data_IF_413254066421
#
_entry.id   IF_413254066421
#
_cell.length_a   1.000
_cell.length_b   1.000
_cell.length_c   1.000
_cell.angle_alpha   90.00
_cell.angle_beta   90.00
_cell.angle_gamma   90.00
#
_symmetry.space_group_name_H-M   'P 1'
#
loop_
_entity.id
_entity.type
_entity.pdbx_description
1 polymer ?
#
# COMPACT_ATOMS: atom_id res chain seq x y z
N UNK A 1 55.01 -57.14 17.86
CA UNK A 1 55.01 -55.34 18.04
C UNK A 1 53.67 -54.84 17.22
N UNK A 2 53.41 -54.01 17.75
CA UNK A 2 51.99 -53.67 17.24
C UNK A 2 51.23 -53.53 15.67
N UNK A 3 49.69 -53.52 16.49
CA UNK A 3 48.89 -52.57 16.64
C UNK A 3 48.32 -52.22 14.92
N UNK A 4 47.75 -52.30 13.75
CA UNK A 4 46.34 -51.45 14.62
C UNK A 4 45.00 -52.18 13.74
N UNK A 5 43.87 -51.90 13.80
CA UNK A 5 43.14 -51.06 13.76
C UNK A 5 42.12 -51.17 12.29
N UNK A 6 40.66 -52.70 12.13
CA UNK A 6 39.64 -52.08 11.42
C UNK A 6 39.64 -50.64 11.01
N UNK A 7 39.23 -50.44 9.64
CA UNK A 7 37.93 -49.66 8.76
C UNK A 7 37.31 -50.59 7.89
N UNK A 8 35.96 -51.26 8.47
CA UNK A 8 34.84 -50.24 7.92
C UNK A 8 34.17 -50.17 6.92
N UNK A 9 33.09 -51.74 6.67
CA UNK A 9 32.33 -51.94 5.94
C UNK A 9 31.30 -50.95 6.13
N UNK A 10 31.37 -49.90 5.07
CA UNK A 10 30.17 -48.90 4.88
C UNK A 10 29.84 -48.51 3.53
N UNK A 11 29.11 -49.71 2.71
CA UNK A 11 28.25 -49.07 1.70
C UNK A 11 27.80 -48.56 1.65
N UNK A 12 27.94 -47.16 1.58
CA UNK A 12 26.73 -46.05 1.96
C UNK A 12 26.02 -46.11 0.84
N UNK A 13 24.76 -46.30 1.01
CA UNK A 13 23.59 -45.65 -0.34
C UNK A 13 23.53 -44.66 -0.22
N UNK A 14 24.28 -44.37 -1.57
CA UNK A 14 24.25 -42.99 -2.26
C UNK A 14 22.44 -42.66 -2.33
N UNK A 15 21.91 -41.55 -1.59
CA UNK A 15 20.95 -41.78 -2.69
C UNK A 15 20.53 -41.62 -3.61
N UNK A 16 19.32 -41.68 -4.29
CA UNK A 16 18.18 -41.74 -5.53
C UNK A 16 17.76 -39.84 -5.05
N UNK A 17 18.38 -39.24 -5.49
CA UNK A 17 18.10 -37.81 -5.43
C UNK A 17 17.33 -37.44 -7.31
N UNK A 18 16.46 -38.22 -7.33
CA UNK A 18 15.40 -37.54 -8.47
C UNK A 18 15.49 -35.96 -8.50
N UNK A 19 16.67 -35.27 -9.07
CA UNK A 19 16.57 -34.29 -9.32
C UNK A 19 15.14 -33.96 -9.91
N UNK A 20 14.50 -33.18 -9.20
CA UNK A 20 12.70 -32.99 -10.08
C UNK A 20 13.52 -31.58 -10.39
N UNK A 21 13.80 -31.74 -11.94
CA UNK A 21 14.47 -30.68 -12.69
C UNK A 21 12.65 -30.07 -13.05
N UNK A 22 12.32 -28.98 -12.02
CA UNK A 22 11.26 -28.06 -12.07
C UNK A 22 12.06 -27.23 -13.29
N UNK A 23 11.49 -27.48 -15.04
CA UNK A 23 11.41 -26.82 -16.09
C UNK A 23 10.76 -25.53 -15.78
N UNK A 24 11.58 -24.65 -15.08
CA UNK A 24 10.55 -23.32 -15.46
C UNK A 24 10.79 -23.12 -16.68
N UNK A 25 9.54 -23.42 -17.72
CA UNK A 25 9.20 -22.93 -18.93
C UNK A 25 9.52 -21.59 -18.80
N UNK A 26 10.38 -21.07 -20.06
CA UNK A 26 10.72 -19.65 -20.83
C UNK A 26 9.59 -19.23 -21.15
N UNK A 27 8.60 -19.75 -21.47
CA UNK A 27 7.56 -19.20 -21.60
C UNK A 27 6.89 -18.09 -20.57
N UNK A 28 6.59 -18.42 -18.85
CA UNK A 28 5.96 -17.66 -18.05
C UNK A 28 7.21 -16.61 -17.84
N UNK A 29 8.28 -16.47 -17.96
CA UNK A 29 9.16 -14.95 -18.62
C UNK A 29 8.86 -14.26 -19.46
N UNK A 30 7.92 -14.61 -20.58
CA UNK A 30 7.39 -13.69 -22.33
C UNK A 30 6.29 -12.19 -21.36
N UNK A 31 5.90 -12.52 -19.82
CA UNK A 31 4.65 -11.69 -19.80
C UNK A 31 4.67 -10.64 -18.75
N UNK A 32 6.38 -10.16 -18.77
CA UNK A 32 6.48 -8.77 -18.30
C UNK A 32 7.36 -8.07 -19.47
N UNK A 33 5.70 -7.71 -20.31
CA UNK A 33 5.62 -6.25 -21.11
C UNK A 33 6.28 -5.10 -20.06
N UNK A 34 7.51 -4.30 -20.70
CA UNK A 34 8.25 -3.77 -19.90
C UNK A 34 7.10 -2.66 -19.40
N UNK A 35 7.23 -2.04 -18.04
CA UNK A 35 5.48 -1.49 -17.13
C UNK A 35 5.79 0.20 -18.53
N UNK A 36 4.65 0.75 -18.61
CA UNK A 36 4.65 1.65 -20.07
C UNK A 36 4.95 2.69 -19.21
N UNK A 37 5.38 4.28 -19.93
CA UNK A 37 5.75 5.16 -18.76
C UNK A 37 5.07 5.83 -17.69
N UNK A 38 3.92 5.65 -18.22
CA UNK A 38 2.80 5.65 -16.96
C UNK A 38 2.80 5.04 -15.71
N UNK A 39 2.74 3.64 -16.13
CA UNK A 39 3.05 2.55 -14.89
C UNK A 39 3.88 2.19 -14.00
N UNK A 40 5.71 2.94 -14.90
CA UNK A 40 6.72 3.31 -14.05
C UNK A 40 6.70 4.82 -13.25
N UNK A 41 5.65 5.65 -13.76
CA UNK A 41 5.88 6.54 -12.90
C UNK A 41 4.92 6.54 -11.29
N UNK A 42 3.35 5.94 -11.99
CA UNK A 42 2.89 5.08 -11.12
C UNK A 42 3.03 4.86 -9.89
N UNK A 43 4.14 4.14 -10.20
CA UNK A 43 4.97 2.92 -9.23
C UNK A 43 5.47 3.75 -7.97
N UNK A 44 6.35 5.05 -8.93
CA UNK A 44 7.53 5.92 -7.88
C UNK A 44 6.33 6.64 -7.40
N UNK A 45 5.60 7.27 -7.65
CA UNK A 45 4.68 7.90 -6.87
C UNK A 45 3.54 7.02 -5.94
N UNK A 46 3.48 6.12 -6.20
CA UNK A 46 2.75 5.52 -5.20
C UNK A 46 3.94 4.82 -3.76
N UNK A 47 5.25 4.54 -4.12
CA UNK A 47 5.62 3.84 -3.37
C UNK A 47 5.84 5.10 -2.31
N UNK A 48 6.25 6.50 -2.87
CA UNK A 48 6.59 8.01 -2.41
C UNK A 48 4.91 8.28 -1.45
N UNK A 49 4.03 8.37 -1.60
CA UNK A 49 2.74 8.44 -1.54
C UNK A 49 2.60 7.33 -0.52
N UNK A 50 2.89 5.82 -0.14
CA UNK A 50 3.21 5.08 1.19
C UNK A 50 4.00 5.64 2.50
N UNK A 51 5.70 6.20 1.51
CA UNK A 51 6.55 6.60 2.47
C UNK A 51 5.84 8.03 2.93
N UNK A 52 5.40 8.97 2.56
CA UNK A 52 4.94 10.40 3.23
C UNK A 52 3.54 10.24 3.69
N UNK A 53 3.04 9.25 3.47
CA UNK A 53 1.86 9.27 4.69
C UNK A 53 2.08 9.05 5.89
N UNK A 54 1.40 9.57 6.98
CA UNK A 54 1.32 9.80 7.96
C UNK A 54 -0.19 9.80 8.85
N UNK A 55 0.07 9.74 10.54
CA UNK A 55 -1.13 10.35 11.42
C UNK A 55 -2.25 11.36 11.09
N UNK A 56 -1.11 12.32 10.06
CA UNK A 56 -1.42 13.39 9.95
C UNK A 56 -2.05 13.88 8.22
N UNK A 57 -1.53 13.10 7.61
CA UNK A 57 -2.00 13.37 6.10
C UNK A 57 -1.86 11.74 5.11
N UNK A 58 -2.49 11.56 4.88
CA UNK A 58 -2.95 10.49 4.10
C UNK A 58 -2.74 10.72 2.47
N UNK A 59 -1.96 9.52 1.25
CA UNK A 59 -1.81 10.10 -0.06
C UNK A 59 -2.20 9.10 -0.82
N UNK A 60 -3.16 8.99 -1.52
CA UNK A 60 -3.69 7.87 -2.34
C UNK A 60 -3.31 8.09 -4.01
N UNK A 61 -2.51 7.25 -4.71
CA UNK A 61 -2.25 7.93 -6.05
C UNK A 61 -3.46 7.09 -7.11
N UNK A 62 -3.47 8.03 -7.84
CA UNK A 62 -4.94 7.77 -8.96
C UNK A 62 -4.69 7.95 -10.16
N UNK A 63 -4.56 6.98 -11.78
CA UNK A 63 -4.40 7.39 -12.26
C UNK A 63 -5.74 8.03 -13.34
N UNK A 64 -5.38 9.08 -13.67
CA UNK A 64 -6.50 9.35 -14.53
C UNK A 64 -6.73 9.44 -15.83
N UNK A 65 -5.74 9.23 -16.40
CA UNK A 65 -5.24 9.40 -18.21
C UNK A 65 -3.68 8.58 -17.94
N UNK A 66 -3.62 8.44 -19.34
CA UNK A 66 -2.51 7.90 -19.52
C UNK A 66 -1.33 8.10 -19.10
N UNK A 67 -1.44 9.83 -18.66
CA UNK A 67 -0.14 10.78 -18.59
C UNK A 67 0.06 11.48 -17.06
N UNK A 68 -1.50 11.44 -16.95
CA UNK A 68 -1.69 12.35 -15.47
C UNK A 68 -2.12 11.64 -14.45
N UNK A 69 -1.64 11.60 -13.04
CA UNK A 69 -1.50 11.10 -12.02
C UNK A 69 -1.95 12.12 -10.75
N UNK A 70 -3.08 11.71 -10.24
CA UNK A 70 -3.89 12.64 -9.40
C UNK A 70 -3.26 12.29 -7.79
N UNK A 71 -2.53 12.60 -6.83
CA UNK A 71 -2.20 12.50 -5.78
C UNK A 71 -3.46 12.85 -4.84
N UNK A 72 -4.25 11.98 -4.33
CA UNK A 72 -4.95 12.95 -3.15
C UNK A 72 -4.52 12.22 -1.93
N UNK A 73 -4.15 13.86 -1.03
CA UNK A 73 -4.07 13.42 -0.26
C UNK A 73 -5.15 14.58 0.61
N UNK A 74 -5.20 13.36 1.88
CA UNK A 74 -6.52 13.60 2.97
C UNK A 74 -5.50 14.06 4.18
N UNK A 75 -6.19 15.57 4.86
CA UNK A 75 -5.60 15.81 5.83
C UNK A 75 -6.67 15.43 7.15
N UNK A 76 -6.13 14.14 7.79
CA UNK A 76 -6.55 13.33 9.20
C UNK A 76 -6.74 14.26 10.41
N UNK A 77 -5.90 15.55 10.77
CA UNK A 77 -5.53 15.59 11.73
C UNK A 77 -6.90 17.04 11.93
N UNK A 78 -7.46 17.49 12.73
CA UNK A 78 -8.32 18.21 12.69
C UNK A 78 -7.79 19.47 13.22
N UNK A 79 -6.88 19.15 14.10
CA UNK A 79 -5.98 20.64 14.69
C UNK A 79 -5.40 21.72 13.21
N UNK A 80 -5.12 20.83 12.25
CA UNK A 80 -4.30 21.44 11.08
C UNK A 80 -5.71 22.67 10.54
N UNK A 81 -6.99 22.31 10.81
CA UNK A 81 -8.20 22.25 9.95
C UNK A 81 -8.37 23.86 10.56
N UNK A 82 -8.20 24.49 11.74
CA UNK A 82 -7.81 25.58 13.08
C UNK A 82 -7.19 27.03 11.79
N UNK A 83 -6.22 26.21 11.19
CA UNK A 83 -5.30 27.19 11.25
C UNK A 83 -5.52 27.05 9.51
N UNK A 84 -6.00 27.77 8.59
CA UNK A 84 -5.64 28.14 7.00
C UNK A 84 -4.48 28.13 6.63
N UNK A 85 -3.68 29.23 7.31
CA UNK A 85 -2.14 30.02 6.96
C UNK A 85 -1.30 28.39 7.45
N UNK A 86 -1.67 27.86 8.62
CA UNK A 86 -0.36 26.94 8.97
C UNK A 86 -0.99 25.32 7.86
N UNK A 87 -1.92 25.35 7.60
CA UNK A 87 -2.64 24.16 6.63
C UNK A 87 -2.01 24.36 5.36
N UNK A 88 -1.66 25.58 4.84
CA UNK A 88 -1.39 25.98 3.47
C UNK A 88 0.17 25.61 3.73
N UNK A 89 1.09 26.09 4.30
CA UNK A 89 2.26 26.13 4.53
C UNK A 89 2.56 24.64 4.67
N UNK A 90 1.90 24.11 5.62
CA UNK A 90 2.11 22.08 5.68
C UNK A 90 2.49 21.70 4.38
N UNK A 91 1.33 21.94 4.01
CA UNK A 91 0.57 20.85 2.11
C UNK A 91 1.65 21.83 1.39
N UNK A 92 1.94 22.60 1.44
CA UNK A 92 3.22 23.18 0.30
C UNK A 92 4.15 22.94 0.87
N UNK A 93 4.50 22.61 1.69
CA UNK A 93 6.53 22.45 1.86
C UNK A 93 5.94 20.68 1.35
N UNK A 94 5.09 20.23 2.44
CA UNK A 94 4.85 18.62 2.10
C UNK A 94 5.27 18.25 0.88
N UNK A 95 4.26 19.04 -0.30
CA UNK A 95 4.19 18.89 -1.77
C UNK A 95 5.60 19.21 -2.58
N UNK A 96 6.42 19.91 -2.38
CA UNK A 96 7.85 20.38 -2.75
C UNK A 96 8.82 19.32 -2.39
N UNK A 97 8.37 18.73 -1.24
CA UNK A 97 9.21 17.49 -0.62
C UNK A 97 9.05 16.55 -1.28
N UNK A 98 7.58 16.32 -1.72
CA UNK A 98 7.38 14.99 -2.16
C UNK A 98 8.15 14.80 -3.45
N UNK A 99 7.45 16.06 -4.41
CA UNK A 99 8.12 16.33 -6.19
C UNK A 99 9.53 16.27 -6.26
N UNK A 100 10.25 17.15 -5.35
CA UNK A 100 12.18 17.07 -4.76
C UNK A 100 12.24 15.60 -5.12
N UNK A 101 11.75 14.65 -4.40
CA UNK A 101 11.58 13.11 -3.87
C UNK A 101 11.25 12.66 -5.27
N UNK A 102 10.03 12.51 -5.96
CA UNK A 102 10.11 11.71 -6.70
C UNK A 102 10.77 12.06 -8.33
N UNK A 103 11.25 13.33 -8.52
CA UNK A 103 12.69 13.68 -9.41
C UNK A 103 13.81 12.53 -8.81
N UNK A 104 14.19 13.15 -7.98
CA UNK A 104 15.52 12.13 -7.71
C UNK A 104 14.93 10.85 -7.79
N UNK A 105 14.00 9.96 -7.41
CA UNK A 105 13.58 8.95 -7.77
C UNK A 105 13.81 8.40 -9.39
N UNK A 106 13.04 9.23 -9.81
CA UNK A 106 12.78 9.12 -11.04
C UNK A 106 14.26 9.03 -12.18
N UNK A 107 14.88 10.17 -11.37
CA UNK A 107 16.13 9.81 -12.08
C UNK A 107 17.40 8.78 -11.95
N UNK A 108 16.82 8.08 -10.71
CA UNK A 108 17.49 6.88 -10.29
C UNK A 108 17.06 5.68 -10.96
N UNK A 109 15.81 5.35 -10.69
CA UNK A 109 14.65 4.13 -11.08
C UNK A 109 14.25 4.56 -12.36
N UNK A 110 14.10 5.50 -12.83
CA UNK A 110 13.02 5.08 -14.04
C UNK A 110 13.46 6.66 -15.16
N UNK A 111 14.64 6.74 -15.58
CA UNK A 111 15.63 7.96 -16.26
C UNK A 111 15.10 8.39 -17.41
N UNK A 112 14.13 7.34 -18.48
CA UNK A 112 13.62 7.32 -19.70
C UNK A 112 12.01 8.62 -19.23
N UNK A 113 11.38 8.05 -18.29
CA UNK A 113 10.51 8.78 -17.52
C UNK A 113 10.79 10.55 -17.11
N UNK A 114 11.75 9.92 -16.78
CA UNK A 114 12.70 11.51 -15.74
C UNK A 114 12.86 12.34 -17.24
N UNK A 115 13.36 12.01 -18.17
CA UNK A 115 13.31 13.21 -19.23
C UNK A 115 12.06 14.31 -19.70
N UNK A 116 11.06 13.06 -19.64
CA UNK A 116 9.67 13.91 -19.83
C UNK A 116 8.67 14.29 -18.88
N UNK A 117 9.21 14.47 -17.79
CA UNK A 117 8.29 14.44 -16.65
C UNK A 117 8.47 16.08 -16.30
N UNK A 118 7.27 16.56 -16.03
CA UNK A 118 6.93 17.96 -15.55
C UNK A 118 5.76 17.85 -14.51
N UNK A 119 6.45 17.81 -13.28
CA UNK A 119 5.70 18.09 -11.85
C UNK A 119 4.24 19.18 -12.40
N UNK A 120 4.28 20.30 -13.36
CA UNK A 120 3.00 20.76 -13.28
C UNK A 120 1.54 20.33 -13.96
N UNK A 121 2.45 19.79 -15.10
CA UNK A 121 1.49 19.14 -16.12
C UNK A 121 1.11 17.36 -15.45
N UNK A 122 2.09 16.38 -15.01
CA UNK A 122 2.08 14.97 -14.98
C UNK A 122 1.26 15.27 -13.44
N UNK A 123 1.44 15.91 -12.44
CA UNK A 123 0.71 15.33 -11.03
C UNK A 123 -0.17 16.96 -11.13
N UNK A 124 -0.75 16.10 -10.17
CA UNK A 124 -1.97 16.95 -9.25
C UNK A 124 -2.23 16.90 -8.15
N UNK A 125 -2.49 17.63 -7.40
CA UNK A 125 -3.13 17.29 -5.78
C UNK A 125 -4.15 17.46 -5.56
N UNK A 126 -5.38 16.60 -5.02
CA UNK A 126 -6.27 17.27 -4.56
C UNK A 126 -6.46 16.62 -3.08
N UNK A 127 -6.87 17.70 -2.10
CA UNK A 127 -6.56 18.13 -0.96
C UNK A 127 -8.24 17.96 -0.09
N UNK A 128 -8.16 16.64 0.45
CA UNK A 128 -9.83 16.23 0.81
C UNK A 128 -9.26 16.44 2.62
N UNK A 129 -10.33 16.23 3.26
CA UNK A 129 -10.31 16.48 4.78
C UNK A 129 -11.35 15.50 5.49
N UNK A 130 -10.48 14.41 6.78
CA UNK A 130 -11.12 13.28 7.19
C UNK A 130 -11.87 12.22 6.08
N UNK A 131 -11.80 11.64 7.12
CA UNK A 131 -12.73 10.08 7.06
C UNK A 131 -14.08 10.17 5.69
N UNK A 132 -14.73 11.32 5.52
CA UNK A 132 -15.30 11.34 4.45
C UNK A 132 -15.01 12.28 3.33
N UNK A 133 -13.91 12.51 3.09
CA UNK A 133 -12.84 13.39 2.04
C UNK A 133 -13.70 14.65 1.53
N UNK A 134 -14.02 15.16 2.68
CA UNK A 134 -14.50 16.71 1.99
C UNK A 134 -13.78 17.59 1.03
N UNK A 135 -14.01 18.32 0.47
CA UNK A 135 -12.69 18.76 -0.77
C UNK A 135 -12.35 19.90 0.16
N UNK A 136 -11.03 20.29 0.18
CA UNK A 136 -10.29 21.34 0.77
C UNK A 136 -9.98 22.38 -0.07
N UNK A 137 -9.10 21.78 -1.14
CA UNK A 137 -8.35 22.55 -2.28
C UNK A 137 -7.79 21.66 -3.12
N UNK A 138 -6.81 22.31 -4.38
CA UNK A 138 -5.90 21.35 -5.33
C UNK A 138 -4.82 22.28 -5.08
N UNK A 139 -3.65 21.37 -5.36
CA UNK A 139 -2.33 21.56 -6.33
C UNK A 139 -2.14 21.04 -7.40
N UNK A 140 -2.06 22.17 -8.27
CA UNK A 140 -1.99 22.11 -9.95
C UNK A 140 -1.15 23.70 -10.35
N UNK A 141 -0.66 22.82 -11.76
CA UNK A 141 0.65 23.93 -12.03
C UNK A 141 1.59 24.96 -11.04
N UNK A 142 1.92 24.09 -9.96
CA UNK A 142 2.63 25.26 -9.10
C UNK A 142 2.00 25.78 -8.08
N UNK A 143 1.06 25.83 -8.22
CA UNK A 143 -0.19 26.55 -6.82
C UNK A 143 -1.55 25.94 -6.43
N UNK A 144 -0.95 26.20 -5.35
CA UNK A 144 -2.17 25.30 -4.30
C UNK A 144 -3.02 26.64 -4.22
N UNK A 145 -4.45 26.37 -4.53
CA UNK A 145 -5.60 26.81 -4.30
C UNK A 145 -7.03 25.99 -3.12
N UNK A 146 -6.49 26.87 -1.89
CA UNK A 146 -7.65 25.71 -0.35
C UNK A 146 -9.27 26.36 -0.92
N UNK A 147 -10.42 25.79 -1.27
CA UNK A 147 -11.51 26.52 -1.03
C UNK A 147 -12.18 26.90 0.21
N UNK A 148 -11.44 28.11 0.14
CA UNK A 148 -11.70 28.93 1.53
C UNK A 148 -13.30 28.79 1.77
N UNK A 149 -13.62 28.01 2.95
CA UNK A 149 -14.48 28.42 4.18
C UNK A 149 -13.85 27.98 5.57
N UNK A 150 -13.82 28.40 7.09
CA UNK A 150 -13.63 27.84 8.08
C UNK A 150 -15.01 26.93 8.21
N UNK A 151 -14.52 25.67 7.75
CA UNK A 151 -15.50 24.33 8.07
C UNK A 151 -15.74 24.32 9.72
N UNK A 152 -16.84 24.21 10.19
CA UNK A 152 -17.37 24.19 11.62
C UNK A 152 -16.75 22.68 12.21
N UNK A 153 -15.95 22.79 13.03
CA UNK A 153 -14.89 21.68 13.80
C UNK A 153 -16.21 21.05 13.93
N UNK A 154 -16.74 19.83 13.83
CA UNK A 154 -17.72 18.96 13.78
C UNK A 154 -16.82 18.51 15.43
N UNK A 155 -17.20 19.29 16.38
CA UNK A 155 -16.82 18.49 17.94
C UNK A 155 -17.23 17.30 17.93
N UNK A 156 -16.96 16.62 18.41
CA UNK A 156 -17.26 15.13 18.09
C UNK A 156 -18.24 15.27 19.49
N UNK A 157 -18.94 15.44 19.73
CA UNK A 157 -19.79 14.96 20.67
C UNK A 157 -19.52 13.69 21.15
N UNK A 158 -19.18 13.72 22.25
CA UNK A 158 -18.80 12.61 23.53
C UNK A 158 -20.24 11.70 23.52
N UNK A 159 -19.79 10.53 22.85
CA UNK A 159 -21.27 9.72 22.85
C UNK A 159 -21.37 9.55 24.66
N UNK A 160 -22.79 9.53 24.82
CA UNK A 160 -23.22 9.34 26.38
C UNK A 160 -22.67 7.60 26.57
N UNK A 161 -22.21 7.85 28.19
CA UNK A 161 -21.19 6.90 28.84
C UNK A 161 -22.51 5.20 28.01
N UNK A 162 -21.92 4.51 27.78
CA UNK A 162 -22.73 3.35 27.68
C UNK A 162 -22.57 2.49 28.81
N UNK A 163 -23.92 2.28 29.16
CA UNK A 163 -24.21 1.79 30.58
C UNK A 163 -23.43 -0.09 29.97
N UNK A 164 -22.68 -0.84 30.87
CA UNK A 164 -21.78 -1.59 31.22
C UNK A 164 -23.43 -2.69 31.22
N UNK A 165 -23.73 -3.45 30.40
CA UNK A 165 -24.87 -4.50 29.95
C UNK A 165 -23.72 -5.57 30.57
N UNK A 166 -23.66 -6.10 32.01
CA UNK A 166 -23.04 -7.12 32.07
C UNK A 166 -23.75 -8.57 31.74
N UNK A 167 -23.06 -9.51 30.72
CA UNK A 167 -23.29 -10.05 30.30
C UNK A 167 -23.24 -11.25 31.22
N UNK A 168 -24.16 -11.85 31.38
CA UNK A 168 -24.36 -13.15 32.82
C UNK A 168 -24.19 -14.65 31.92
N UNK A 169 -23.14 -14.84 32.07
CA UNK A 169 -22.95 -16.47 31.16
C UNK A 169 -23.83 -17.17 31.84
N UNK A 170 -24.46 -17.70 31.20
CA UNK A 170 -25.84 -19.14 30.94
C UNK A 170 -25.21 -19.85 30.28
N UNK A 171 -24.91 -21.00 30.98
CA UNK A 171 -24.85 -22.00 30.32
C UNK A 171 -25.95 -22.87 29.72
N UNK A 172 -25.38 -23.48 28.98
CA UNK A 172 -26.22 -25.02 27.81
C UNK A 172 -26.91 -24.52 27.19
N UNK A 173 -27.41 -25.01 25.57
CA UNK A 173 -27.11 -26.16 25.12
C UNK A 173 -26.85 -26.67 23.94
N UNK A 174 -26.39 -27.75 23.64
CA UNK A 174 -25.70 -28.21 22.39
C UNK A 174 -26.82 -28.30 21.40
N UNK A 175 -27.04 -27.77 20.57
CA UNK A 175 -27.95 -28.66 19.52
C UNK A 175 -27.23 -28.65 18.38
N UNK A 176 -26.71 -30.21 17.93
CA UNK A 176 -25.90 -30.07 16.66
C UNK A 176 -27.21 -30.60 15.79
N UNK A 177 -26.68 -29.51 14.57
CA UNK A 177 -27.27 -30.60 13.22
C UNK A 177 -26.64 -29.97 12.01
N UNK A 178 -26.01 -30.53 11.42
CA UNK A 178 -25.61 -30.96 9.67
C UNK A 178 -25.85 -29.66 8.95
N UNK A 179 -25.32 -28.93 8.26
CA UNK A 179 -25.00 -27.77 7.08
C UNK A 179 -23.95 -27.62 6.44
N UNK A 180 -22.59 -28.15 7.05
CA UNK A 180 -20.96 -27.66 6.82
C UNK A 180 -20.68 -29.12 6.52
N UNK A 181 -20.78 -29.33 5.12
CA UNK A 181 -19.79 -30.58 4.68
C UNK A 181 -19.50 -30.58 3.11
N UNK A 182 -19.94 -29.42 2.10
CA UNK A 182 -19.71 -29.64 0.50
C UNK A 182 -18.41 -28.32 0.04
N UNK A 183 -18.11 -27.74 0.99
CA UNK A 183 -17.25 -26.32 0.57
C UNK A 183 -16.25 -26.67 0.68
N UNK A 184 -15.42 -27.60 1.26
CA UNK A 184 -14.03 -27.88 1.64
C UNK A 184 -13.25 -29.02 0.40
N UNK A 185 -13.98 -29.21 -0.71
CA UNK A 185 -13.79 -30.09 -1.69
C UNK A 185 -13.27 -29.23 -3.37
N UNK A 186 -13.23 -27.79 -2.87
CA UNK A 186 -13.14 -26.50 -4.47
C UNK A 186 -11.81 -25.82 -3.87
N UNK A 187 -11.19 -26.20 -3.57
CA UNK A 187 -9.40 -25.33 -3.13
C UNK A 187 -8.49 -26.38 -3.46
N UNK A 188 -7.72 -26.09 -4.90
CA UNK A 188 -6.90 -26.44 -5.01
C UNK A 188 -5.49 -26.20 -4.48
N UNK A 189 -5.28 -25.96 -3.51
CA UNK A 189 -4.37 -25.55 -2.41
C UNK A 189 -4.28 -27.18 -1.56
N UNK A 190 -4.81 -28.19 -1.52
CA UNK A 190 -4.98 -29.34 -0.93
C UNK A 190 -5.21 -30.53 -1.90
N UNK A 191 -4.63 -30.29 -2.70
CA UNK A 191 -4.04 -31.69 -3.69
C UNK A 191 -2.55 -31.74 -3.84
N UNK A 192 -2.01 -32.14 -2.86
CA UNK A 192 -0.86 -32.53 -2.74
C UNK A 192 -0.33 -33.03 -1.44
N UNK A 193 0.15 -34.17 -1.36
CA UNK A 193 0.56 -35.02 -0.68
C UNK A 193 1.56 -34.61 0.31
#
# INVERSE_FOLDING_TARGET
MLHLLRVFSFFLFVFLFTAASAELRQADMKLQAPPTQAAALLQQVDILSLYFSSTHIAYAPHLLQEKLIEIEATVLDPSLLLDQKKLENILMRQIQVFLRELKIRLSLYAPMVAKHFDENTDIRFVINQGVHRKPLGSWREGKLSLYGQPFPVETVASAPPQKETVFQINEARVVQDEGKLELWRSCPAYRGK
#
